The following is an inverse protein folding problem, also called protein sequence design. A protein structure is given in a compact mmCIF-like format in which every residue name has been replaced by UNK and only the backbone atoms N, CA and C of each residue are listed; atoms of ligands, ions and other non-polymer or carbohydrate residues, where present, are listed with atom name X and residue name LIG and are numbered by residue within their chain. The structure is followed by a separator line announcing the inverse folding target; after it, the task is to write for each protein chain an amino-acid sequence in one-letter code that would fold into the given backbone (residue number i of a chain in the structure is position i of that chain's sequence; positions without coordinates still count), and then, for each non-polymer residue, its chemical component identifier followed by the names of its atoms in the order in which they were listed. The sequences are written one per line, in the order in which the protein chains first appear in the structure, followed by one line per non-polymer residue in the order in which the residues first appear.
data_IF_322759065159
#
_entry.id   IF_322759065159
#
_cell.length_a   1.000
_cell.length_b   1.000
_cell.length_c   1.000
_cell.angle_alpha   90.00
_cell.angle_beta   90.00
_cell.angle_gamma   90.00
#
_symmetry.space_group_name_H-M   'P 1'
#
loop_
_entity.id
_entity.type
_entity.pdbx_description
1 polymer ?
#
# COMPACT_ATOMS: atom_id res chain seq x y z
N UNK A 1 39.28 6.77 8.79
CA UNK A 1 38.53 6.12 8.96
C UNK A 1 38.42 4.62 8.73
N UNK A 2 38.49 3.92 10.14
CA UNK A 2 38.05 2.51 10.16
C UNK A 2 36.97 2.09 9.10
N UNK A 3 37.13 1.55 8.25
CA UNK A 3 35.67 0.76 7.51
C UNK A 3 35.26 -0.01 8.50
N UNK A 4 33.78 0.32 8.97
CA UNK A 4 33.19 -0.48 9.74
C UNK A 4 32.92 -1.88 8.98
N UNK A 5 33.26 -2.69 9.76
CA UNK A 5 33.20 -4.19 9.66
C UNK A 5 32.43 -4.50 9.21
N UNK A 6 31.49 -5.41 8.35
CA UNK A 6 30.31 -5.58 8.04
C UNK A 6 29.10 -5.08 7.38
N UNK A 7 28.29 -4.55 6.64
CA UNK A 7 27.32 -4.02 6.69
C UNK A 7 26.65 -5.96 6.46
N UNK A 8 26.69 -6.36 7.32
CA UNK A 8 25.89 -7.42 7.54
C UNK A 8 24.54 -7.25 7.08
N UNK A 9 23.79 -7.88 5.77
CA UNK A 9 23.00 -8.12 5.51
C UNK A 9 22.10 -8.98 6.65
N UNK A 10 21.32 -8.50 7.52
CA UNK A 10 20.45 -8.83 8.32
C UNK A 10 19.66 -9.86 7.17
N UNK A 11 19.60 -11.35 7.80
CA UNK A 11 18.51 -12.21 7.08
C UNK A 11 17.40 -12.08 7.44
N UNK A 12 16.02 -12.58 7.37
CA UNK A 12 14.89 -12.61 8.13
C UNK A 12 15.12 -13.58 9.31
N UNK A 13 16.48 -14.79 9.27
CA UNK A 13 16.75 -15.44 10.15
C UNK A 13 17.35 -15.09 11.64
N UNK A 14 17.48 -13.85 11.55
CA UNK A 14 18.72 -13.20 12.05
C UNK A 14 17.61 -12.46 13.32
N UNK A 15 15.90 -12.39 13.00
CA UNK A 15 14.93 -12.15 14.16
C UNK A 15 13.88 -13.02 13.98
N UNK A 16 14.17 -14.33 14.11
CA UNK A 16 12.96 -15.23 13.36
C UNK A 16 11.83 -15.02 14.26
N UNK A 17 11.42 -15.06 15.84
CA UNK A 17 10.56 -14.62 16.41
C UNK A 17 10.03 -13.17 16.28
N UNK A 18 10.92 -12.18 16.07
CA UNK A 18 10.40 -11.01 15.68
C UNK A 18 9.71 -11.12 14.26
N UNK A 19 10.14 -11.97 13.62
CA UNK A 19 9.52 -12.19 12.25
C UNK A 19 8.36 -12.72 12.21
N UNK A 20 8.42 -13.87 13.25
CA UNK A 20 7.36 -14.83 13.31
C UNK A 20 6.12 -13.86 13.74
N UNK A 21 5.98 -12.70 14.96
CA UNK A 21 5.55 -12.28 15.39
C UNK A 21 5.12 -11.07 14.14
N UNK A 22 5.68 -10.53 13.62
CA UNK A 22 5.57 -9.61 12.33
C UNK A 22 4.31 -10.60 11.15
N UNK A 23 4.76 -11.80 11.08
CA UNK A 23 3.78 -12.51 10.20
C UNK A 23 2.80 -13.13 10.62
N UNK A 24 2.52 -13.09 12.20
CA UNK A 24 1.11 -13.53 12.36
C UNK A 24 0.25 -12.30 12.84
N UNK A 25 0.91 -10.68 12.75
CA UNK A 25 0.38 -9.58 12.45
C UNK A 25 -0.12 -9.16 11.40
N UNK A 26 0.41 -9.70 10.29
CA UNK A 26 0.43 -9.52 8.62
C UNK A 26 -1.16 -10.24 8.53
N UNK A 27 -1.12 -11.37 8.52
CA UNK A 27 -2.20 -12.28 8.63
C UNK A 27 -3.45 -12.13 9.27
N UNK A 28 -3.24 -11.76 10.18
CA UNK A 28 -4.32 -11.36 11.15
C UNK A 28 -4.80 -10.05 10.07
N UNK A 29 -3.92 -8.83 9.98
CA UNK A 29 -4.05 -7.46 8.91
C UNK A 29 -5.30 -7.94 7.67
N UNK A 30 -4.62 -8.97 6.93
CA UNK A 30 -5.05 -9.80 5.69
C UNK A 30 -7.00 -9.77 6.06
N UNK A 31 -6.82 -10.86 6.86
CA UNK A 31 -8.61 -11.68 7.53
C UNK A 31 -9.09 -10.03 7.88
N UNK A 32 -8.12 -9.28 9.10
CA UNK A 32 -9.05 -8.03 8.89
C UNK A 32 -9.36 -7.23 7.87
N UNK A 33 -8.84 -7.41 6.76
CA UNK A 33 -9.13 -5.98 5.83
C UNK A 33 -10.49 -6.60 4.72
N UNK A 34 -10.27 -8.01 4.70
CA UNK A 34 -11.64 -8.24 4.05
C UNK A 34 -12.73 -8.61 4.77
N UNK A 35 -12.61 -8.60 6.09
CA UNK A 35 -13.80 -8.19 7.13
C UNK A 35 -14.68 -6.75 7.17
N UNK A 36 -12.95 -5.86 7.07
CA UNK A 36 -13.35 -4.49 7.25
C UNK A 36 -13.79 -3.80 5.94
N UNK A 37 -12.83 -4.14 5.40
CA UNK A 37 -13.14 -3.02 3.95
C UNK A 37 -14.21 -4.16 3.17
N UNK A 38 -15.53 -3.18 2.97
CA UNK A 38 -16.12 -3.87 2.34
C UNK A 38 -16.49 -4.13 0.08
N UNK A 39 -15.11 -2.84 0.41
CA UNK A 39 -14.93 -2.51 -1.10
C UNK A 39 -13.72 -4.29 -1.54
N UNK A 40 -12.81 -4.93 -0.56
CA UNK A 40 -12.29 -5.45 -0.85
C UNK A 40 -13.05 -7.09 -1.18
N UNK A 41 -14.35 -7.00 -0.43
CA UNK A 41 -15.01 -8.46 -1.18
C UNK A 41 -15.28 -8.07 -2.41
N UNK A 42 -15.34 -7.52 -3.44
CA UNK A 42 -15.91 -6.96 -4.78
C UNK A 42 -14.46 -7.45 -5.56
N UNK A 43 -13.21 -7.44 -5.16
CA UNK A 43 -12.18 -7.97 -5.37
C UNK A 43 -12.02 -9.61 -5.59
N UNK A 44 -12.76 -10.34 -4.43
CA UNK A 44 -12.63 -11.73 -4.66
C UNK A 44 -14.17 -12.41 -4.80
N UNK A 45 -14.98 -12.12 -5.29
CA UNK A 45 -15.74 -12.22 -5.68
C UNK A 45 -16.28 -12.10 -7.22
N UNK A 46 -16.16 -12.51 -8.19
CA UNK A 46 -16.57 -12.21 -9.67
C UNK A 46 -17.93 -11.66 -9.96
N UNK A 47 -18.97 -12.01 -8.95
CA UNK A 47 -20.14 -11.64 -9.25
C UNK A 47 -20.53 -10.00 -8.11
N UNK A 48 -19.50 -9.41 -8.03
CA UNK A 48 -19.30 -8.10 -7.09
C UNK A 48 -18.60 -7.28 -7.67
N UNK A 49 -17.67 -7.69 -8.91
CA UNK A 49 -17.03 -6.78 -9.78
C UNK A 49 -17.78 -5.04 -10.11
N UNK A 50 -16.74 -4.67 -9.83
CA UNK A 50 -17.19 -3.14 -10.14
C UNK A 50 -16.21 -2.20 -10.63
N UNK A 51 -16.31 -1.80 -12.02
CA UNK A 51 -14.89 -1.47 -12.82
C UNK A 51 -15.13 0.16 -12.24
N UNK A 52 -15.52 0.69 -11.36
CA UNK A 52 -15.18 2.17 -11.34
C UNK A 52 -14.57 1.95 -9.89
N UNK A 53 -14.86 1.08 -9.41
CA UNK A 53 -13.88 0.66 -7.99
C UNK A 53 -11.97 0.42 -8.39
N UNK A 54 -12.33 -0.51 -9.62
CA UNK A 54 -11.05 -1.40 -10.10
C UNK A 54 -10.53 0.07 -10.76
N UNK A 55 -11.32 0.91 -11.67
CA UNK A 55 -10.26 2.48 -12.12
C UNK A 55 -10.06 2.88 -10.72
N UNK A 56 -11.07 3.43 -9.97
CA UNK A 56 -10.52 4.27 -8.69
C UNK A 56 -9.54 3.59 -8.01
N UNK A 57 -9.14 2.55 -7.56
CA UNK A 57 -8.19 1.37 -6.54
C UNK A 57 -6.76 1.85 -7.34
N UNK A 58 -7.10 1.89 -9.05
CA UNK A 58 -5.84 1.43 -9.53
C UNK A 58 -5.02 2.88 -9.51
N UNK A 59 -5.98 3.98 -9.74
CA UNK A 59 -5.44 5.50 -10.17
C UNK A 59 -4.64 6.03 -8.34
N UNK A 60 -5.54 5.08 -7.47
CA UNK A 60 -5.41 5.94 -5.90
C UNK A 60 -3.43 5.01 -5.89
N UNK A 61 -3.22 4.08 -6.61
CA UNK A 61 -2.14 3.27 -6.49
C UNK A 61 -1.11 4.01 -7.14
N UNK A 62 -1.04 4.52 -8.50
CA UNK A 62 -0.72 5.61 -9.03
C UNK A 62 -0.07 6.59 -8.15
N UNK A 63 -1.36 7.45 -7.82
CA UNK A 63 -1.02 8.61 -6.38
C UNK A 63 -0.19 8.27 -5.46
N UNK A 64 -0.34 6.97 -4.82
CA UNK A 64 0.80 6.12 -4.09
C UNK A 64 2.11 6.03 -4.53
N UNK A 65 2.14 5.52 -5.51
CA UNK A 65 3.58 5.40 -5.93
C UNK A 65 4.34 7.09 -6.42
N UNK A 66 3.46 7.26 -6.97
CA UNK A 66 3.80 9.22 -7.09
C UNK A 66 4.39 9.91 -5.90
N UNK A 67 3.65 9.68 -4.81
CA UNK A 67 3.49 10.37 -3.89
C UNK A 67 5.19 10.01 -2.62
N UNK A 68 5.07 8.37 -2.89
CA UNK A 68 5.92 7.54 -2.63
C UNK A 68 7.99 7.97 -3.02
N UNK A 69 7.82 8.28 -4.48
CA UNK A 69 8.56 8.83 -5.37
C UNK A 69 9.12 9.84 -4.28
N UNK A 70 8.38 10.77 -3.65
CA UNK A 70 8.93 11.95 -3.32
C UNK A 70 9.66 11.39 -2.08
N UNK A 71 9.20 10.75 -1.35
CA UNK A 71 9.47 10.49 0.06
C UNK A 71 11.07 10.03 0.22
N UNK A 72 11.17 8.65 -0.76
CA UNK A 72 12.46 7.51 -1.04
C UNK A 72 13.07 8.50 -0.77
N UNK A 73 13.54 9.71 -1.67
CA UNK A 73 14.65 10.01 -1.69
C UNK A 73 15.33 11.36 -0.42
N UNK A 74 14.10 11.11 0.57
CA UNK A 74 14.62 11.85 1.94
C UNK A 74 14.76 10.35 2.78
N UNK A 75 14.17 9.47 2.79
CA UNK A 75 14.90 7.91 3.23
C UNK A 75 16.17 7.86 3.26
N UNK A 76 16.26 7.94 1.76
CA UNK A 76 17.92 7.83 1.07
C UNK A 76 18.72 9.07 2.06
N UNK A 77 18.63 10.09 1.93
CA UNK A 77 19.35 11.20 2.27
C UNK A 77 18.93 11.49 3.94
N UNK A 78 18.40 10.64 4.41
CA UNK A 78 18.46 10.39 6.09
C UNK A 78 19.51 9.40 6.32
N UNK A 79 19.85 8.52 5.66
CA UNK A 79 20.68 7.10 5.91
C UNK A 79 22.31 8.20 5.40
N UNK A 80 22.24 8.74 3.93
CA UNK A 80 23.59 8.54 3.78
C UNK A 80 24.81 9.27 4.44
N UNK A 81 24.69 9.84 5.76
CA UNK A 81 25.75 10.32 6.92
C UNK A 81 26.10 8.73 7.84
N UNK A 82 24.37 8.27 8.04
CA UNK A 82 24.37 6.95 9.35
C UNK A 82 24.85 5.77 8.92
N UNK A 83 24.04 5.50 7.42
CA UNK A 83 24.73 4.01 6.53
C UNK A 83 24.17 4.50 5.52
N UNK A 84 25.67 5.19 4.89
CA UNK A 84 25.74 4.95 3.36
C UNK A 84 25.63 3.70 2.66
N UNK A 85 25.48 2.54 2.83
CA UNK A 85 25.12 1.06 2.26
C UNK A 85 23.62 1.35 2.21
N UNK A 86 22.76 1.37 3.27
CA UNK A 86 21.41 1.29 3.77
C UNK A 86 20.97 2.55 2.50
N UNK A 87 21.48 3.50 2.81
CA UNK A 87 21.17 5.01 2.15
C UNK A 87 21.06 4.11 0.34
N UNK A 88 22.01 3.71 0.02
CA UNK A 88 22.34 3.39 -1.78
C UNK A 88 21.53 2.32 -1.81
N UNK A 89 21.09 1.37 -1.01
CA UNK A 89 20.25 0.28 -1.11
C UNK A 89 18.96 0.35 -1.13
N UNK A 90 18.32 1.60 -0.41
CA UNK A 90 16.98 2.37 -0.41
C UNK A 90 16.65 3.19 -1.53
N UNK A 91 17.98 3.70 -1.93
CA UNK A 91 17.95 4.87 -3.01
C UNK A 91 17.82 4.01 -4.44
N UNK A 92 18.37 2.45 -5.17
CA UNK A 92 18.30 1.81 -5.63
C UNK A 92 16.79 1.51 -5.73
N UNK A 93 15.88 0.36 -4.42
CA UNK A 93 14.45 0.29 -4.66
C UNK A 93 13.63 1.19 -4.96
N UNK A 94 14.28 2.25 -4.41
CA UNK A 94 13.09 3.58 -4.38
C UNK A 94 12.96 4.04 -5.77
N UNK A 95 14.31 3.84 -6.80
CA UNK A 95 14.14 4.18 -7.95
C UNK A 95 13.82 3.46 -9.24
N UNK A 96 13.43 2.30 -8.58
CA UNK A 96 13.33 1.16 -9.02
C UNK A 96 11.44 1.18 -8.92
N UNK A 97 11.01 1.01 -7.80
CA UNK A 97 9.49 1.36 -7.35
C UNK A 97 8.72 3.08 -8.56
N UNK A 98 9.62 3.85 -8.44
CA UNK A 98 9.07 5.28 -8.73
C UNK A 98 9.02 5.13 -10.16
N UNK A 99 8.66 3.57 -10.70
CA UNK A 99 8.29 3.49 -12.31
C UNK A 99 6.79 2.88 -12.65
N UNK A 100 6.82 2.48 -11.29
CA UNK A 100 5.26 1.56 -11.20
C UNK A 100 4.32 1.45 -11.67
N UNK A 101 4.06 2.97 -11.55
CA UNK A 101 2.78 3.87 -12.08
C UNK A 101 2.70 3.81 -13.25
N UNK A 102 3.94 3.69 -14.07
CA UNK A 102 3.20 3.96 -15.66
C UNK A 102 2.68 2.32 -16.14
N UNK A 103 2.40 1.38 -15.20
CA UNK A 103 2.30 -0.30 -15.83
C UNK A 103 1.03 -0.04 -15.05
N UNK A 104 0.24 1.20 -14.43
CA UNK A 104 -0.93 0.80 -13.83
C UNK A 104 -1.87 2.17 -14.91
N UNK A 105 -1.13 2.91 -15.48
CA UNK A 105 -1.46 3.65 -16.02
C UNK A 105 -2.11 3.64 -17.75
N UNK A 106 -0.75 2.26 -18.12
CA UNK A 106 -1.12 1.83 -19.37
C UNK A 106 -2.14 0.42 -19.23
N UNK A 107 -3.05 0.18 -18.16
CA UNK A 107 -3.64 -1.18 -17.57
C UNK A 107 -5.25 0.19 -17.90
N UNK A 108 -5.29 1.36 -17.16
CA UNK A 108 -6.14 2.37 -17.17
C UNK A 108 -6.66 2.86 -18.72
N UNK A 109 -5.78 3.06 -19.59
CA UNK A 109 -6.03 3.30 -20.93
C UNK A 109 -6.91 2.48 -21.71
N UNK A 110 -6.69 1.38 -21.31
CA UNK A 110 -7.13 0.17 -22.17
C UNK A 110 -8.30 -0.09 -22.02
N UNK A 111 -9.12 0.17 -20.36
CA UNK A 111 -10.22 -0.21 -19.92
C UNK A 111 -10.79 1.55 -20.61
N UNK A 112 -10.32 2.77 -21.02
CA UNK A 112 -10.90 3.63 -21.53
C UNK A 112 -10.79 5.03 -20.58
N UNK A 113 -10.11 4.96 -19.83
CA UNK A 113 -9.19 6.64 -18.84
C UNK A 113 -8.33 7.27 -19.56
N UNK A 114 -8.46 8.36 -20.35
CA UNK A 114 -7.35 9.17 -20.53
C UNK A 114 -6.22 9.82 -19.50
N UNK A 115 -5.45 10.11 -20.07
CA UNK A 115 -4.20 11.08 -19.10
C UNK A 115 -5.21 12.07 -18.37
N UNK A 116 -6.05 12.68 -18.83
CA UNK A 116 -6.54 14.12 -18.25
C UNK A 116 -7.31 13.64 -17.48
N UNK A 117 -8.05 12.77 -17.77
CA UNK A 117 -9.10 11.79 -16.46
C UNK A 117 -8.66 11.33 -15.38
N UNK A 118 -7.18 10.80 -15.10
CA UNK A 118 -6.22 9.79 -14.57
C UNK A 118 -6.10 10.89 -13.65
N UNK A 119 -4.87 12.15 -13.90
CA UNK A 119 -4.17 12.76 -13.16
C UNK A 119 -5.36 14.15 -12.77
N UNK A 120 -6.52 14.15 -12.99
CA UNK A 120 -7.41 15.49 -12.48
C UNK A 120 -7.91 14.82 -10.93
N UNK A 121 -7.76 13.15 -11.02
CA UNK A 121 -8.33 12.57 -9.69
C UNK A 121 -7.54 12.57 -8.77
N UNK A 122 -8.30 13.38 -7.48
CA UNK A 122 -7.24 14.07 -6.22
C UNK A 122 -7.24 12.55 -5.38
N UNK A 123 -6.42 12.41 -4.15
CA UNK A 123 -6.06 11.32 -3.49
C UNK A 123 -7.09 11.47 -2.89
N UNK A 124 -7.57 9.89 -1.78
CA UNK A 124 -8.44 10.22 -0.83
C UNK A 124 -7.67 10.48 0.01
N UNK A 125 -8.85 10.78 1.24
CA UNK A 125 -8.14 11.38 2.82
C UNK A 125 -7.16 10.58 3.02
N UNK A 126 -7.60 9.32 2.98
CA UNK A 126 -6.26 8.23 3.60
C UNK A 126 -4.85 8.53 2.71
N UNK A 127 -5.08 8.23 1.73
CA UNK A 127 -3.82 8.39 1.05
C UNK A 127 -3.06 10.00 1.40
N UNK A 128 -3.81 10.57 1.30
CA UNK A 128 -3.33 12.13 2.12
C UNK A 128 -2.40 11.98 3.64
N UNK A 129 -3.43 11.36 4.48
CA UNK A 129 -2.78 11.30 5.82
C UNK A 129 -2.06 10.14 5.71
N UNK A 130 -2.18 9.23 5.23
CA UNK A 130 -0.41 8.16 4.74
C UNK A 130 0.78 8.42 4.52
N UNK A 131 0.79 9.73 3.34
CA UNK A 131 2.01 10.56 2.73
C UNK A 131 1.99 11.31 3.90
N UNK A 132 1.03 11.86 4.86
CA UNK A 132 1.60 12.83 5.36
C UNK A 132 2.29 12.58 7.36
N UNK A 133 1.42 11.31 6.82
CA UNK A 133 2.33 10.19 8.29
C UNK A 133 4.36 10.17 7.65
N UNK A 134 4.24 9.99 7.03
CA UNK A 134 5.68 9.99 6.34
C UNK A 134 6.24 10.85 6.40
N UNK A 135 6.10 12.15 6.14
CA UNK A 135 7.02 13.28 6.49
C UNK A 135 7.12 13.72 8.07
N UNK A 136 5.67 13.62 8.48
CA UNK A 136 6.00 13.60 9.99
C UNK A 136 6.75 12.72 10.55
N UNK A 137 6.68 11.64 10.25
CA UNK A 137 7.52 10.58 11.43
C UNK A 137 9.05 10.88 10.88
N UNK A 138 9.08 11.04 9.41
CA UNK A 138 10.47 11.20 9.10
C UNK A 138 11.04 12.95 9.60
N UNK A 139 10.40 13.76 10.27
CA UNK A 139 11.00 14.74 10.49
C UNK A 139 10.67 14.87 12.12
N UNK A 140 10.00 13.73 12.76
CA UNK A 140 10.44 13.52 14.43
C UNK A 140 11.33 12.57 15.03
N UNK A 141 10.69 11.16 14.29
CA UNK A 141 11.68 9.79 14.62
C UNK A 141 12.75 9.60 13.60
N UNK A 142 12.83 10.00 12.82
CA UNK A 142 13.51 9.28 11.11
C UNK A 142 12.25 8.23 10.28
N UNK A 143 13.11 7.86 9.47
CA UNK A 143 12.46 7.29 7.97
C UNK A 143 11.21 5.71 8.34
N UNK A 144 11.61 5.27 9.63
CA UNK A 144 11.33 3.76 10.28
C UNK A 144 10.00 4.05 9.21
N UNK A 145 9.02 4.38 9.59
CA UNK A 145 7.89 4.44 9.05
C UNK A 145 8.03 4.47 7.50
N UNK A 146 8.05 5.02 6.78
CA UNK A 146 8.11 5.24 5.47
C UNK A 146 8.86 3.33 4.79
N UNK A 147 10.04 2.86 5.79
CA UNK A 147 10.76 1.72 4.98
C UNK A 147 9.14 0.67 5.67
N UNK A 148 8.60 0.54 6.42
CA UNK A 148 7.75 -0.07 6.97
C UNK A 148 6.63 -0.41 6.06
N UNK A 149 6.50 0.93 5.13
CA UNK A 149 5.29 0.63 4.21
C UNK A 149 5.91 0.14 3.11
N UNK A 150 7.06 0.15 2.43
CA UNK A 150 7.95 -0.45 1.52
C UNK A 150 7.29 -1.95 1.79
N UNK A 151 7.82 -2.41 3.19
CA UNK A 151 8.05 -3.87 3.14
C UNK A 151 5.59 -4.48 3.92
N UNK A 152 5.31 -3.33 3.90
CA UNK A 152 3.86 -4.20 4.29
C UNK A 152 3.10 -3.62 2.55
N UNK A 153 3.40 -3.21 2.07
CA UNK A 153 2.76 -3.06 0.23
C UNK A 153 3.47 -4.05 -0.69
N UNK A 154 4.94 -4.57 -0.35
CA UNK A 154 5.34 -5.72 -1.64
C UNK A 154 4.78 -6.84 -0.45
N UNK A 155 4.25 -7.05 0.99
CA UNK A 155 3.85 -8.24 1.49
C UNK A 155 2.63 -8.30 1.20
N UNK A 156 1.70 -7.37 0.93
CA UNK A 156 0.30 -7.48 1.12
C UNK A 156 -0.11 -7.33 -0.63
N UNK A 157 1.04 -6.53 -1.78
CA UNK A 157 0.25 -7.06 -2.99
C UNK A 157 0.56 -8.67 -2.96
N UNK A 158 1.81 -9.36 -2.63
CA UNK A 158 1.72 -10.58 -3.33
C UNK A 158 0.79 -11.49 -3.05
N UNK A 159 0.48 -11.49 -1.33
CA UNK A 159 -0.35 -12.10 -1.21
C UNK A 159 -2.31 -11.96 -1.45
N UNK A 160 -2.41 -10.73 -2.08
CA UNK A 160 -3.96 -10.44 -2.19
C UNK A 160 -3.74 -9.94 -3.91
N UNK A 161 -2.96 -9.49 -4.31
CA UNK A 161 -2.85 -9.30 -5.93
C UNK A 161 -3.33 -10.31 -6.90
N UNK A 162 -2.63 -11.83 -6.55
CA UNK A 162 -3.02 -12.79 -7.36
C UNK A 162 -4.32 -13.39 -7.70
N UNK A 163 -5.25 -13.29 -7.00
CA UNK A 163 -6.47 -13.17 -6.64
C UNK A 163 -7.41 -12.55 -7.24
N UNK A 164 -6.67 -11.47 -6.94
CA UNK A 164 -7.93 -9.91 -7.22
C UNK A 164 -7.57 -9.77 -8.65
N UNK A 165 -6.46 -9.75 -9.54
CA UNK A 165 -5.78 -9.90 -10.83
C UNK A 165 -6.61 -11.04 -11.60
N UNK A 166 -6.68 -12.40 -11.45
CA UNK A 166 -7.39 -13.25 -11.47
C UNK A 166 -9.18 -13.02 -12.22
N UNK A 167 -9.61 -12.23 -10.95
CA UNK A 167 -10.93 -11.96 -11.19
C UNK A 167 -11.33 -10.56 -12.19
N UNK A 168 -10.07 -9.74 -11.74
CA UNK A 168 -10.16 -8.48 -12.74
C UNK A 168 -10.00 -8.98 -14.18
N UNK A 169 -9.24 -9.62 -14.49
CA UNK A 169 -9.40 -10.50 -16.23
C UNK A 169 -10.40 -10.79 -16.16
N UNK A 170 -10.91 -11.75 -15.94
CA UNK A 170 -12.65 -12.50 -16.05
C UNK A 170 -13.52 -11.08 -16.32
N UNK A 171 -13.28 -10.08 -16.42
CA UNK A 171 -14.28 -8.54 -16.26
C UNK A 171 -13.60 -7.94 -17.65
N UNK A 172 -12.56 -7.50 -17.32
CA UNK A 172 -11.19 -6.66 -17.91
C UNK A 172 -11.38 -7.06 -19.08
N UNK A 173 -10.59 -8.43 -18.87
CA UNK A 173 -10.10 -9.69 -19.83
C UNK A 173 -8.15 -9.05 -19.63
N UNK A 174 -7.61 -10.31 -19.90
CA UNK A 174 -6.23 -10.55 -19.16
C UNK A 174 -4.98 -8.99 -20.47
N UNK A 175 -5.65 -9.21 -21.43
CA UNK A 175 -4.60 -7.32 -22.16
C UNK A 175 -5.08 -6.39 -21.40
N UNK A 176 -5.59 -5.96 -20.67
CA UNK A 176 -5.63 -4.90 -19.73
C UNK A 176 -5.74 -5.06 -18.42
N UNK A 177 -4.54 -6.08 -17.72
CA UNK A 177 -4.38 -6.09 -16.76
C UNK A 177 -2.89 -6.50 -16.72
N UNK A 178 -2.76 -6.32 -17.60
CA UNK A 178 -0.57 -6.69 -18.36
C UNK A 178 0.28 -5.36 -17.28
N UNK A 179 -0.22 -4.58 -17.09
CA UNK A 179 0.61 -3.77 -15.98
C UNK A 179 0.67 -4.23 -14.80
N UNK A 180 -0.34 -4.64 -13.93
CA UNK A 180 -0.28 -4.74 -12.58
C UNK A 180 0.16 -6.36 -12.89
N UNK A 181 0.13 -7.05 -13.58
CA UNK A 181 0.46 -8.49 -13.81
C UNK A 181 2.09 -8.53 -13.56
N UNK A 182 2.92 -7.32 -14.48
CA UNK A 182 4.18 -7.30 -14.79
C UNK A 182 4.85 -6.55 -13.63
N UNK A 183 3.66 -5.73 -12.94
CA UNK A 183 4.26 -5.27 -11.36
C UNK A 183 4.48 -6.53 -10.58
N UNK A 184 3.69 -7.42 -10.26
CA UNK A 184 3.74 -8.84 -9.51
C UNK A 184 4.62 -9.40 -9.85
N UNK A 185 4.71 -9.37 -11.23
CA UNK A 185 5.82 -10.67 -11.79
C UNK A 185 7.60 -9.96 -11.32
N UNK A 186 7.92 -8.96 -11.41
CA UNK A 186 8.76 -8.07 -10.80
C UNK A 186 9.04 -8.11 -9.19
N UNK A 187 8.22 -7.93 -8.74
CA UNK A 187 8.24 -8.03 -7.25
C UNK A 187 8.46 -9.59 -6.58
N UNK A 188 7.37 -10.49 -7.07
CA UNK A 188 8.31 -11.72 -6.86
C UNK A 188 9.74 -12.54 -7.40
N UNK A 189 10.38 -11.72 -8.54
CA UNK A 189 11.59 -12.17 -9.21
C UNK A 189 12.62 -11.92 -8.45
N UNK A 190 12.63 -10.21 -8.00
CA UNK A 190 13.57 -9.51 -7.29
C UNK A 190 13.60 -9.64 -5.46
N UNK A 191 12.27 -10.48 -4.95
CA UNK A 191 12.41 -10.83 -3.19
C UNK A 191 12.38 -9.51 -2.41
N UNK A 192 11.31 -8.36 -3.26
CA UNK A 192 11.13 -7.51 -2.48
C UNK A 192 11.13 -7.35 -1.00
N UNK A 193 10.34 -8.36 -1.02
CA UNK A 193 10.19 -8.48 0.79
C UNK A 193 11.11 -9.10 1.76
N UNK A 194 11.73 -10.02 1.33
CA UNK A 194 12.82 -10.19 2.13
C UNK A 194 13.92 -9.00 1.67
N UNK A 195 13.97 -8.46 0.81
CA UNK A 195 14.87 -7.23 0.83
C UNK A 195 14.43 -5.95 1.51
N UNK A 196 13.70 -5.65 1.46
CA UNK A 196 13.17 -4.33 2.22
C UNK A 196 12.89 -4.64 3.69
N UNK A 197 12.68 -6.14 4.15
CA UNK A 197 12.79 -6.57 5.19
C UNK A 197 14.04 -6.75 6.22
N UNK A 198 15.31 -6.64 4.96
CA UNK A 198 16.42 -6.94 5.59
C UNK A 198 17.23 -5.50 6.02
N UNK A 199 16.77 -4.55 5.05
CA UNK A 199 16.77 -3.31 5.12
C UNK A 199 16.32 -2.35 6.58
N UNK A 200 15.25 -2.86 7.08
CA UNK A 200 14.87 -2.30 8.51
C UNK A 200 15.35 -3.00 9.52
N UNK A 201 15.50 -4.49 9.69
CA UNK A 201 16.61 -5.03 10.33
C UNK A 201 18.00 -4.62 10.83
N UNK A 202 18.84 -3.54 9.44
CA UNK A 202 19.77 -2.57 10.05
C UNK A 202 19.49 -1.55 11.24
N UNK A 203 17.85 -1.43 10.65
CA UNK A 203 17.76 -0.13 12.04
C UNK A 203 17.16 -0.35 13.20
N UNK A 204 16.20 -1.31 13.21
CA UNK A 204 16.07 -2.26 14.40
C UNK A 204 17.13 -2.71 15.31
N UNK A 205 17.42 -2.14 16.34
CA UNK A 205 18.99 -2.30 17.23
C UNK A 205 18.21 -3.43 18.61
N UNK A 206 16.77 -2.90 19.26
CA UNK A 206 16.00 -3.17 20.61
C UNK A 206 14.77 -3.20 20.52
N UNK A 207 14.05 -3.92 21.90
CA UNK A 207 12.91 -4.21 21.99
C UNK A 207 11.92 -3.18 21.62
N UNK A 208 12.25 -1.96 22.08
CA UNK A 208 11.52 -0.83 21.94
C UNK A 208 11.78 -0.22 20.65
N UNK A 209 12.77 -0.51 19.76
CA UNK A 209 11.92 -0.58 17.96
C UNK A 209 11.62 -1.36 17.07
N UNK A 210 11.81 -2.58 18.24
CA UNK A 210 10.50 -3.67 17.69
C UNK A 210 9.25 -3.23 17.95
N UNK A 211 8.82 -2.59 18.95
CA UNK A 211 7.44 -2.26 19.47
C UNK A 211 7.44 -1.41 18.43
N UNK A 212 7.98 0.03 18.62
CA UNK A 212 8.10 1.14 17.35
C UNK A 212 7.97 0.30 16.08
N UNK A 213 8.27 -0.71 15.39
CA UNK A 213 7.73 -1.32 13.96
C UNK A 213 6.43 -1.80 13.87
N UNK A 214 5.64 -2.10 15.21
CA UNK A 214 4.61 -2.95 14.92
C UNK A 214 3.82 -1.75 15.09
N UNK A 215 3.52 -0.52 16.16
CA UNK A 215 3.36 0.62 16.41
C UNK A 215 3.04 0.80 14.52
N UNK A 216 3.90 1.87 14.12
CA UNK A 216 4.02 2.05 12.58
C UNK A 216 3.19 1.25 11.53
N UNK A 217 3.51 -0.33 11.52
CA UNK A 217 2.90 -1.25 10.66
C UNK A 217 1.56 -1.24 10.99
N UNK A 218 0.84 -0.80 12.13
CA UNK A 218 -0.72 -1.20 12.68
C UNK A 218 -1.64 0.43 12.42
N UNK A 219 -0.48 1.56 12.10
CA UNK A 219 -1.11 2.55 11.68
C UNK A 219 -1.08 2.62 10.41
N UNK A 220 -0.06 2.20 9.56
CA UNK A 220 0.23 1.68 8.28
C UNK A 220 -1.69 0.73 7.65
N UNK A 221 -1.10 0.22 8.38
CA UNK A 221 -2.33 -0.61 7.60
C UNK A 221 -3.78 0.15 8.37
N UNK A 222 -4.02 0.56 9.24
CA UNK A 222 -5.47 1.42 9.23
C UNK A 222 -5.49 2.12 8.54
N UNK A 223 -4.60 3.42 8.07
CA UNK A 223 -4.71 4.17 6.85
C UNK A 223 -5.06 3.56 5.61
N UNK A 224 -4.48 2.31 5.18
CA UNK A 224 -4.84 1.15 3.86
C UNK A 224 -6.36 0.68 3.81
N UNK A 225 -6.75 0.02 5.32
CA UNK A 225 -8.19 -0.10 5.22
C UNK A 225 -8.84 1.24 5.48
N UNK A 226 -8.61 2.07 5.76
CA UNK A 226 -9.68 3.77 5.04
C UNK A 226 -9.75 4.01 4.09
N UNK A 227 -8.51 4.05 3.43
CA UNK A 227 -8.42 4.34 2.07
C UNK A 227 -9.35 3.45 1.01
N UNK A 228 -9.15 2.03 1.46
CA UNK A 228 -10.16 0.94 0.83
C UNK A 228 -12.12 1.79 0.81
N UNK A 229 -12.17 1.83 2.46
CA UNK A 229 -13.85 2.17 2.71
C UNK A 229 -13.83 3.92 1.69
N UNK A 230 -12.87 4.74 1.61
CA UNK A 230 -13.04 5.70 1.09
C UNK A 230 -13.46 5.60 -0.59
N UNK A 231 -12.45 4.37 -1.44
CA UNK A 231 -12.76 4.20 -2.57
C UNK A 231 -14.21 3.21 -2.79
N UNK A 232 -14.25 2.87 -2.01
CA UNK A 232 -16.09 2.29 -1.97
C UNK A 232 -16.73 2.81 -1.48
N UNK A 233 -16.43 4.09 -0.92
CA UNK A 233 -17.73 4.76 -0.40
C UNK A 233 -17.76 6.21 -1.96
N UNK A 234 -17.22 6.31 -2.09
CA UNK A 234 -16.42 7.36 -3.46
C UNK A 234 -17.31 7.09 -4.87
N UNK A 235 -16.64 5.34 -5.10
CA UNK A 235 -17.22 4.44 -6.70
C UNK A 235 -18.60 3.96 -6.27
N UNK A 236 -18.66 2.84 -5.65
CA UNK A 236 -19.82 2.13 -5.62
C UNK A 236 -21.33 2.95 -4.65
N UNK A 237 -20.96 3.16 -3.66
CA UNK A 237 -22.29 4.56 -3.20
C UNK A 237 -22.35 5.55 -3.45
N UNK A 238 -21.67 6.11 -4.29
CA UNK A 238 -21.42 7.37 -4.58
C UNK A 238 -21.55 8.67 -4.34
N UNK A 239 -20.98 8.58 -3.32
CA UNK A 239 -20.84 9.77 -1.62
C UNK A 239 -19.92 10.65 -2.00
N UNK A 240 -19.00 10.60 -3.43
CA UNK A 240 -17.74 11.49 -3.72
C UNK A 240 -16.93 11.25 -2.47
N UNK A 241 -15.98 12.01 -2.81
CA UNK A 241 -14.41 12.15 -2.11
C UNK A 241 -14.57 12.88 -0.69
N UNK A 242 -15.49 13.53 -0.23
CA UNK A 242 -16.06 14.81 0.60
C UNK A 242 -15.55 14.04 2.05
N UNK A 243 -14.64 14.24 2.73
CA UNK A 243 -14.07 14.32 3.84
C UNK A 243 -15.13 14.18 5.04
N UNK A 244 -15.88 15.54 4.54
CA UNK A 244 -17.19 15.45 5.81
C UNK A 244 -18.20 14.65 5.87
N UNK A 245 -18.01 13.96 4.73
CA UNK A 245 -19.76 13.06 4.65
C UNK A 245 -19.29 11.16 5.25
N UNK A 246 -18.02 11.36 4.84
CA UNK A 246 -17.07 10.24 5.65
C UNK A 246 -17.39 10.27 7.18
N UNK A 247 -17.26 11.69 8.03
CA UNK A 247 -17.01 11.36 9.34
C UNK A 247 -18.31 11.13 9.90
N UNK A 248 -19.37 10.57 8.96
CA UNK A 248 -20.73 10.49 9.56
C UNK A 248 -20.28 7.89 9.30
N UNK A 249 -19.95 7.71 8.61
CA UNK A 249 -19.80 6.34 8.83
C UNK A 249 -18.43 5.96 9.50
N UNK A 250 -18.95 6.51 10.88
CA UNK A 250 -18.28 4.98 11.65
C UNK A 250 -18.58 3.55 10.68
N UNK A 251 -16.84 2.62 11.35
CA UNK A 251 -16.77 1.46 10.46
C UNK A 251 -18.11 0.26 11.34
N UNK A 252 -18.95 0.51 10.65
CA UNK A 252 -20.06 -0.77 11.16
C UNK A 252 -21.27 0.06 11.00
N UNK A 253 -21.80 1.42 11.11
CA UNK A 253 -22.95 1.83 11.10
C UNK A 253 -24.17 2.39 10.25
N UNK A 254 -23.11 3.26 9.24
CA UNK A 254 -23.47 4.08 8.36
C UNK A 254 -24.00 3.29 7.52
N UNK A 255 -23.18 2.55 6.82
CA UNK A 255 -23.67 1.47 5.64
C UNK A 255 -25.00 0.92 5.53
N UNK A 256 -25.05 0.44 6.96
CA UNK A 256 -26.50 -0.19 6.90
C UNK A 256 -27.54 0.82 6.63
N UNK A 257 -27.52 2.06 6.93
CA UNK A 257 -28.46 2.90 6.82
C UNK A 257 -28.96 3.34 5.54
N UNK A 258 -28.10 3.63 4.37
CA UNK A 258 -28.01 3.52 3.14
C UNK A 258 -28.03 2.44 2.53
N UNK A 259 -27.85 1.73 2.19
CA UNK A 259 -28.02 0.70 1.96
C UNK A 259 -29.56 0.38 2.20
N UNK A 260 -30.26 0.05 3.25
CA UNK A 260 -31.45 -0.03 3.47
C UNK A 260 -32.24 0.79 2.64
N UNK A 261 -31.99 2.43 3.01
CA UNK A 261 -32.95 3.27 2.10
C UNK A 261 -32.45 2.72 0.47
N UNK A 262 -31.97 2.26 -0.02
CA UNK A 262 -31.60 1.94 -1.69
C UNK A 262 -32.07 0.60 -1.91
N UNK A 263 -32.57 -0.29 -1.17
CA UNK A 263 -33.05 -1.41 -1.72
C UNK A 263 -34.79 -1.18 -1.29
N UNK A 264 -34.63 -0.22 -0.62
CA UNK A 264 -36.52 0.20 -0.34
C UNK A 264 -36.68 1.27 -1.26
N UNK A 265 -36.24 1.58 -2.42
CA UNK A 265 -36.42 2.46 -3.20
C UNK A 265 -36.53 1.56 -4.99
N UNK A 266 -36.23 0.25 -4.96
CA UNK A 266 -36.57 -0.71 -6.15
C UNK A 266 -37.71 -1.29 -5.63
#
# INVERSE_FOLDING_TARGET
MPRSKSYNTYSSLQRPEFRKRVDELLLKFERDFYEKSKGAEGMLDANKFDLDLYKRHNVETMIRIGLKRAVDPLVANYWATRDPQLSKEWGLYGAEEGRHDRMFAGDLHKVGMTDEEIYAIRPTFATELLNGYFYYTLATEGPLASMISGFYLEYIAGKTQPDWLDIMEQHVGANNTKGARAHLALDEDDDHVDMVWNMIMRVIKTEEDEERFVEHLTKINSLFVSYFVEVYAATVLGLGSDPSQLTQVSPGAAVQTNLQARVAAV
#
